data_IF_840033739940
#
_entry.id   IF_840033739940
#
_cell.length_a   1.000
_cell.length_b   1.000
_cell.length_c   1.000
_cell.angle_alpha   90.00
_cell.angle_beta   90.00
_cell.angle_gamma   90.00
#
_symmetry.space_group_name_H-M   'P 1'
#
loop_
_entity.id
_entity.type
_entity.pdbx_description
1 polymer ?
#
# COMPACT_ATOMS: atom_id res chain seq x y z
N UNK A 1 0.96 -15.39 5.02
CA UNK A 1 0.36 -14.95 4.22
C UNK A 1 -0.24 -16.19 3.18
N UNK A 2 -1.81 -15.59 3.50
CA UNK A 2 -2.46 -16.70 2.43
C UNK A 2 -2.85 -16.74 1.37
N UNK A 3 -2.82 -18.02 0.76
CA UNK A 3 -2.69 -18.07 -1.41
C UNK A 3 -3.62 -16.83 -2.05
N UNK A 4 -4.62 -16.05 -1.67
CA UNK A 4 -4.90 -15.26 -1.98
C UNK A 4 -4.70 -13.82 -1.80
N UNK A 5 -3.87 -13.71 -0.50
CA UNK A 5 -3.17 -12.44 -0.47
C UNK A 5 -1.99 -12.19 -1.35
N UNK A 6 -1.80 -13.71 -1.95
CA UNK A 6 -0.31 -13.60 -3.08
C UNK A 6 -0.90 -13.06 -4.17
N UNK A 7 -2.33 -13.48 -4.43
CA UNK A 7 -3.08 -13.46 -5.54
C UNK A 7 -3.35 -11.81 -5.93
N UNK A 8 -3.73 -11.07 -4.76
CA UNK A 8 -3.95 -9.71 -4.89
C UNK A 8 -3.11 -8.92 -4.99
N UNK A 9 -1.81 -9.36 -4.31
CA UNK A 9 -0.71 -8.53 -4.89
C UNK A 9 -0.01 -8.45 -5.74
N UNK A 10 0.05 -9.93 -6.09
CA UNK A 10 0.31 -9.78 -7.92
C UNK A 10 -0.28 -8.93 -9.09
N UNK A 11 -1.62 -9.30 -8.97
CA UNK A 11 -2.57 -8.58 -9.85
C UNK A 11 -2.40 -7.24 -9.55
N UNK A 12 -2.73 -6.35 -8.14
CA UNK A 12 -2.65 -5.33 -7.96
C UNK A 12 -0.93 -4.45 -8.60
N UNK A 13 -0.16 -5.32 -7.84
CA UNK A 13 1.08 -4.67 -8.68
C UNK A 13 0.89 -4.81 -10.71
N UNK A 14 0.46 -5.59 -10.39
CA UNK A 14 0.99 -5.59 -12.27
C UNK A 14 -0.19 -5.13 -12.85
N UNK A 15 -1.48 -4.71 -12.82
CA UNK A 15 -2.18 -3.59 -13.05
C UNK A 15 -1.68 -2.07 -12.22
N UNK A 16 -1.67 -2.01 -11.99
CA UNK A 16 -0.48 -0.77 -10.74
C UNK A 16 0.65 -0.16 -11.47
N UNK A 17 1.56 -0.91 -12.11
CA UNK A 17 2.24 -0.77 -12.76
C UNK A 17 2.34 -0.42 -14.12
N UNK A 18 0.72 -0.47 -14.72
CA UNK A 18 0.70 0.12 -15.99
C UNK A 18 -0.08 1.38 -16.18
N UNK A 19 -0.14 1.93 -14.95
CA UNK A 19 -0.62 3.02 -14.66
C UNK A 19 0.87 4.83 -14.55
N UNK A 20 0.67 5.18 -15.22
CA UNK A 20 1.27 6.06 -15.84
C UNK A 20 2.22 6.80 -13.94
N UNK A 21 0.55 7.21 -13.87
CA UNK A 21 0.66 7.86 -12.48
C UNK A 21 1.06 7.81 -10.92
N UNK A 22 1.24 6.13 -11.30
CA UNK A 22 1.69 5.78 -9.96
C UNK A 22 3.08 5.16 -10.25
N UNK A 23 3.57 5.93 -8.87
CA UNK A 23 4.94 5.69 -8.85
C UNK A 23 5.98 4.91 -7.53
N UNK A 24 5.36 3.96 -7.06
CA UNK A 24 5.87 3.26 -5.73
C UNK A 24 4.21 2.90 -4.99
N UNK A 25 4.63 1.42 -4.62
CA UNK A 25 3.74 0.80 -4.23
C UNK A 25 4.71 -0.23 -2.87
N UNK A 26 4.38 -0.13 -1.63
CA UNK A 26 4.26 -0.45 -0.60
C UNK A 26 3.67 -1.63 0.01
N UNK A 27 3.78 -2.51 0.72
CA UNK A 27 3.12 -3.27 1.86
C UNK A 27 3.37 -2.73 2.58
N UNK A 28 2.30 -2.30 4.02
CA UNK A 28 2.93 -1.79 5.42
C UNK A 28 1.61 -3.12 6.38
N UNK A 29 2.65 -2.90 7.55
CA UNK A 29 1.83 -3.53 8.98
C UNK A 29 1.90 -4.93 8.83
N UNK A 30 1.54 -5.70 9.20
CA UNK A 30 1.51 -7.17 9.75
C UNK A 30 1.75 -8.23 8.52
N UNK A 31 0.99 -7.76 7.41
CA UNK A 31 1.40 -8.72 6.26
C UNK A 31 3.13 -8.19 5.33
N UNK A 32 3.34 -6.84 6.12
CA UNK A 32 4.93 -6.88 5.92
C UNK A 32 5.66 -7.43 6.67
N UNK A 33 5.20 -7.25 7.58
CA UNK A 33 6.34 -8.82 8.87
C UNK A 33 6.91 -9.65 8.00
N UNK A 34 7.98 -10.13 8.18
CA UNK A 34 8.75 -11.67 7.57
C UNK A 34 7.99 -12.60 8.44
N UNK A 35 7.01 -12.06 9.75
CA UNK A 35 6.92 -13.75 10.57
C UNK A 35 5.56 -14.28 10.65
N UNK A 36 5.27 -15.43 10.87
CA UNK A 36 4.45 -16.04 10.26
C UNK A 36 3.02 -15.72 10.57
N UNK A 37 2.33 -15.29 9.43
CA UNK A 37 1.00 -15.92 9.16
C UNK A 37 -0.49 -15.71 9.58
N UNK A 38 -0.65 -14.21 9.86
CA UNK A 38 -1.58 -13.93 10.33
C UNK A 38 -2.81 -13.75 9.13
N UNK A 39 -3.43 -14.88 8.87
CA UNK A 39 -4.27 -15.13 8.14
C UNK A 39 -5.39 -14.40 7.95
N UNK A 40 -5.92 -14.02 8.70
CA UNK A 40 -6.88 -12.93 9.25
C UNK A 40 -6.03 -11.12 8.92
N UNK A 41 -4.93 -11.26 8.27
CA UNK A 41 -4.71 -9.64 8.75
C UNK A 41 -4.68 -9.51 7.04
N UNK A 42 -5.72 -7.64 7.58
CA UNK A 42 -5.54 -6.73 5.98
C UNK A 42 -4.69 -6.71 5.26
N UNK A 43 -4.39 -6.40 4.13
CA UNK A 43 -3.64 -5.90 3.13
C UNK A 43 -3.72 -4.39 3.01
N UNK A 44 -2.54 -3.84 3.78
CA UNK A 44 -2.30 -2.64 3.36
C UNK A 44 -1.39 -2.36 2.66
N UNK A 45 -1.68 -1.39 1.93
CA UNK A 45 -0.93 -0.74 0.39
C UNK A 45 -0.95 0.47 0.98
N UNK A 46 0.51 1.49 0.81
CA UNK A 46 0.91 2.61 0.30
C UNK A 46 1.28 2.85 -1.30
N UNK A 47 0.36 3.57 -1.70
CA UNK A 47 0.92 3.94 -3.16
C UNK A 47 1.73 5.72 -3.61
N UNK A 48 2.30 5.47 -3.61
CA UNK A 48 2.91 7.02 -4.12
C UNK A 48 2.27 7.45 -5.47
N UNK A 49 1.13 8.68 -5.75
CA UNK A 49 1.19 8.95 -6.71
C UNK A 49 0.78 10.57 -6.97
N UNK A 50 1.23 10.65 -8.37
CA UNK A 50 0.76 12.24 -8.21
C UNK A 50 -0.80 12.51 -8.62
N UNK A 51 -1.58 11.74 -8.95
CA UNK A 51 -3.01 11.67 -9.06
C UNK A 51 -3.74 10.92 -8.12
N UNK A 52 -4.26 11.42 -6.79
CA UNK A 52 -4.87 10.89 -5.81
C UNK A 52 -5.96 10.22 -6.29
N UNK A 53 -6.91 11.18 -6.67
CA UNK A 53 -8.25 10.99 -7.11
C UNK A 53 -8.48 10.08 -8.20
N UNK A 54 -7.45 10.30 -9.31
CA UNK A 54 -7.52 9.12 -10.65
C UNK A 54 -7.18 7.84 -9.90
N UNK A 55 -6.06 7.71 -8.99
CA UNK A 55 -5.59 6.09 -8.17
C UNK A 55 -6.98 5.78 -7.92
N UNK A 56 -7.39 6.58 -6.94
CA UNK A 56 -8.74 6.24 -6.21
C UNK A 56 -9.63 5.73 -7.45
N UNK A 57 -10.55 6.37 -8.46
CA UNK A 57 -10.98 5.94 -9.36
C UNK A 57 -10.61 4.64 -10.29
N UNK A 58 -9.17 4.91 -10.69
CA UNK A 58 -9.14 3.43 -10.99
C UNK A 58 -9.14 2.47 -10.27
N UNK A 59 -8.82 2.29 -8.89
CA UNK A 59 -8.84 1.20 -8.66
C UNK A 59 -10.41 0.88 -8.39
N UNK A 60 -11.16 1.62 -8.02
CA UNK A 60 -12.87 1.10 -7.71
C UNK A 60 -13.41 0.63 -9.10
N UNK A 61 -12.89 1.37 -10.50
CA UNK A 61 -13.23 1.04 -11.47
C UNK A 61 -12.51 0.25 -12.55
N UNK A 62 -11.61 -0.24 -12.53
CA UNK A 62 -10.31 -0.48 -13.76
C UNK A 62 -9.95 -1.62 -12.94
N UNK A 63 -9.45 -1.47 -11.44
CA UNK A 63 -8.43 -2.82 -10.91
C UNK A 63 -10.07 -4.03 -10.21
N UNK A 64 -9.63 -5.10 -11.45
CA UNK A 64 -10.55 -5.81 -10.75
C UNK A 64 -9.76 -7.17 -10.35
N UNK A 65 -10.34 -7.77 -9.34
CA UNK A 65 -9.84 -8.96 -8.50
C UNK A 65 -10.42 -9.63 -8.23
N UNK A 66 -11.87 -9.31 -7.46
CA UNK A 66 -12.58 -9.91 -6.90
C UNK A 66 -14.08 -9.14 -6.81
N UNK A 67 -15.32 -9.65 -6.42
CA UNK A 67 -16.15 -8.61 -6.34
C UNK A 67 -16.33 -7.89 -5.21
N UNK A 68 -16.96 -6.43 -5.49
CA UNK A 68 -16.49 -5.61 -4.08
C UNK A 68 -17.66 -5.77 -3.19
N UNK A 69 -17.69 -6.18 -2.22
CA UNK A 69 -18.74 -5.55 -1.41
C UNK A 69 -19.00 -4.77 -0.71
N UNK A 70 -18.15 -4.28 -0.19
CA UNK A 70 -18.25 -2.82 0.48
C UNK A 70 -17.13 -2.17 0.31
N UNK A 71 -16.88 -0.49 -0.28
CA UNK A 71 -15.86 -0.35 -0.41
C UNK A 71 -16.24 1.63 0.38
N UNK A 72 -15.17 1.60 1.10
CA UNK A 72 -14.92 3.11 1.94
C UNK A 72 -14.10 3.80 1.93
N UNK A 73 -13.87 5.15 1.98
CA UNK A 73 -12.88 6.02 1.36
C UNK A 73 -12.81 6.77 2.89
N UNK A 74 -11.41 7.55 3.36
CA UNK A 74 -10.75 7.65 4.37
C UNK A 74 -10.76 9.04 4.06
N UNK A 75 -9.92 10.60 4.57
CA UNK A 75 -9.10 11.27 4.25
C UNK A 75 -8.57 11.75 5.23
N UNK A 76 -7.02 11.23 6.14
CA UNK A 76 -6.19 11.58 6.84
C UNK A 76 -5.41 12.35 6.35
N UNK A 77 -5.18 13.80 6.78
CA UNK A 77 -3.64 14.61 6.43
C UNK A 77 -3.96 14.36 4.74
N UNK A 78 -2.33 14.25 4.65
CA UNK A 78 -1.69 14.15 3.28
C UNK A 78 -2.16 12.39 2.86
N UNK A 79 -2.71 11.49 3.22
CA UNK A 79 -2.77 10.65 2.63
C UNK A 79 -5.12 9.82 2.47
N UNK A 80 -5.06 9.69 1.61
CA UNK A 80 -6.21 9.56 1.10
C UNK A 80 -6.68 7.48 1.02
N UNK A 81 -7.38 6.94 2.14
CA UNK A 81 -7.42 5.70 2.41
C UNK A 81 -8.77 5.04 1.71
N UNK A 82 -8.53 4.03 0.94
CA UNK A 82 -9.38 3.24 0.50
C UNK A 82 -9.72 1.81 0.62
N UNK A 83 -10.41 1.57 1.77
CA UNK A 83 -10.70 -0.29 1.97
C UNK A 83 -12.05 -0.16 1.10
N UNK A 84 -11.51 -1.43 0.71
CA UNK A 84 -12.40 -2.35 -0.02
C UNK A 84 -12.35 -3.85 0.86
N UNK A 85 -13.81 -4.35 0.58
CA UNK A 85 -13.92 -5.59 1.43
C UNK A 85 -14.31 -6.64 0.05
N UNK A 86 -13.66 -7.61 -0.13
CA UNK A 86 -14.15 -8.39 -1.43
C UNK A 86 -15.02 -9.21 -1.11
N UNK A 87 -15.58 -10.04 -1.68
CA UNK A 87 -16.65 -11.45 -1.91
C UNK A 87 -15.66 -12.80 -1.10
N UNK A 88 -14.98 -12.88 -1.53
CA UNK A 88 -13.81 -13.84 -0.82
C UNK A 88 -13.08 -13.80 0.40
N UNK A 89 -13.59 -12.62 1.08
CA UNK A 89 -13.30 -12.44 2.33
C UNK A 89 -11.69 -11.90 2.46
N UNK A 90 -11.52 -11.47 1.79
CA UNK A 90 -10.07 -10.78 2.17
C UNK A 90 -10.34 -9.00 1.83
N UNK A 91 -9.69 -8.04 2.67
CA UNK A 91 -10.01 -6.56 3.26
C UNK A 91 -8.54 -6.08 2.80
N UNK A 92 -8.53 -5.20 1.69
CA UNK A 92 -7.33 -4.59 1.61
C UNK A 92 -8.28 -3.31 1.92
N UNK A 93 -6.75 -1.84 2.25
CA UNK A 93 -6.77 -0.80 2.25
C UNK A 93 -5.08 -0.54 1.56
N UNK A 94 -5.86 0.68 0.64
CA UNK A 94 -4.78 1.13 -0.33
C UNK A 94 -5.29 3.03 -0.31
N UNK A 95 -3.88 3.05 0.51
CA UNK A 95 -3.45 3.92 1.45
C UNK A 95 -2.62 5.73 -0.13
N UNK A 96 -2.97 5.96 -0.05
CA UNK A 96 -2.86 6.89 -1.59
C UNK A 96 -2.51 8.13 -1.15
N UNK A 97 -0.79 8.42 -1.53
CA UNK A 97 -0.23 9.67 -1.02
C UNK A 97 0.85 10.18 -2.04
N UNK A 98 0.89 11.12 -1.63
CA UNK A 98 2.18 11.99 -2.84
C UNK A 98 3.42 11.85 -2.83
N UNK A 99 4.22 12.09 -2.87
CA UNK A 99 6.10 11.73 -2.59
C UNK A 99 6.41 12.69 -1.49
N UNK A 100 5.98 13.50 -0.72
CA UNK A 100 5.69 14.22 -0.08
C UNK A 100 5.88 13.57 1.37
N UNK A 101 5.33 11.84 1.31
CA UNK A 101 5.36 10.93 2.34
C UNK A 101 6.52 10.47 2.32
N UNK A 102 7.34 10.19 1.36
CA UNK A 102 8.79 9.29 1.52
C UNK A 102 9.80 11.04 1.60
N UNK A 103 9.74 12.16 1.87
CA UNK A 103 10.62 13.03 1.67
C UNK A 103 11.18 13.36 2.77
N UNK A 104 12.27 13.44 3.16
CA UNK A 104 13.57 13.24 4.39
C UNK A 104 13.30 14.39 4.52
N UNK A 105 13.45 15.15 5.84
CA UNK A 105 13.30 14.08 6.67
C UNK A 105 11.97 13.75 7.16
N UNK A 106 11.40 12.28 6.88
CA UNK A 106 10.57 11.50 7.52
C UNK A 106 9.81 12.14 8.65
N UNK A 107 8.67 12.28 8.38
CA UNK A 107 7.29 12.62 9.72
C UNK A 107 7.14 11.51 10.31
N UNK A 108 6.61 12.36 11.42
CA UNK A 108 6.41 11.32 13.11
C UNK A 108 4.98 10.29 12.43
N UNK A 109 4.24 10.40 11.67
CA UNK A 109 2.92 9.88 10.74
C UNK A 109 3.35 8.52 9.74
N UNK A 110 4.87 8.89 9.22
CA UNK A 110 5.46 8.03 8.03
C UNK A 110 6.06 6.78 8.98
N UNK A 111 6.95 7.54 10.11
CA UNK A 111 7.86 6.58 10.71
C UNK A 111 6.90 5.63 12.06
N UNK A 112 5.56 6.13 12.17
CA UNK A 112 4.69 5.12 13.04
C UNK A 112 4.09 4.19 12.50
N UNK A 113 4.14 4.14 11.07
CA UNK A 113 3.52 3.35 9.97
C UNK A 113 5.00 2.42 9.42
N UNK A 114 6.10 2.64 9.21
CA UNK A 114 6.94 1.89 8.17
C UNK A 114 7.46 1.13 9.75
N UNK A 115 8.07 1.69 11.23
CA UNK A 115 8.21 0.80 11.92
C UNK A 115 7.30 -0.59 12.47
N UNK A 116 5.72 -0.31 12.03
CA UNK A 116 5.14 -1.42 12.08
C UNK A 116 4.90 -3.03 11.42
N UNK A 117 6.10 -2.83 10.40
CA UNK A 117 6.20 -3.65 9.01
C UNK A 117 6.21 -2.97 7.68
N UNK A 118 6.88 -3.22 6.99
CA UNK A 118 7.00 -2.18 5.35
C UNK A 118 8.06 -2.81 4.27
N UNK A 119 7.74 -3.41 3.73
CA UNK A 119 8.16 -4.26 2.49
C UNK A 119 7.74 -3.41 0.65
N UNK A 120 8.75 -3.02 0.33
CA UNK A 120 8.52 -2.33 -1.22
C UNK A 120 8.40 -3.51 -2.21
N UNK A 121 7.37 -3.25 -2.74
CA UNK A 121 6.66 -4.03 -3.76
C UNK A 121 6.77 -3.75 -4.85
N UNK A 122 6.70 -2.54 -5.39
CA UNK A 122 7.10 -2.00 -6.49
C UNK A 122 7.76 -0.53 -7.00
N UNK A 123 8.29 0.31 -7.58
CA UNK A 123 8.98 1.12 -7.83
C UNK A 123 9.44 1.38 -8.55
N UNK A 124 9.08 2.65 -9.57
CA UNK A 124 9.64 3.23 -11.18
C UNK A 124 10.86 3.58 -10.63
N UNK A 125 11.32 4.24 -9.55
CA UNK A 125 12.76 4.75 -9.42
C UNK A 125 12.96 4.52 -7.66
N UNK A 126 13.94 4.37 -6.96
CA UNK A 126 14.44 4.04 -5.77
C UNK A 126 13.87 5.43 -4.60
N UNK A 127 12.45 5.68 -4.87
CA UNK A 127 11.55 6.19 -4.25
C UNK A 127 11.73 5.67 -2.50
N UNK A 128 11.86 4.70 -2.46
CA UNK A 128 11.87 4.42 -0.96
C UNK A 128 12.79 3.77 -0.46
N UNK A 129 14.27 4.59 -0.78
CA UNK A 129 15.44 4.37 -0.61
C UNK A 129 15.62 4.64 0.41
N UNK A 130 15.34 5.81 1.35
CA UNK A 130 15.29 7.05 2.00
C UNK A 130 14.70 6.00 3.39
N UNK A 131 13.15 5.85 3.36
CA UNK A 131 12.57 4.45 4.30
C UNK A 131 13.49 3.50 4.65
N UNK A 132 13.53 2.99 3.50
CA UNK A 132 14.56 1.79 3.99
C UNK A 132 15.72 1.72 5.01
N UNK A 133 16.86 2.97 4.43
CA UNK A 133 17.83 3.24 5.16
C UNK A 133 17.44 3.69 6.43
N UNK A 134 16.35 3.96 6.48
CA UNK A 134 15.87 4.68 8.08
C UNK A 134 15.94 3.12 9.22
N UNK A 135 14.91 1.99 8.32
CA UNK A 135 14.48 1.00 9.28
C UNK A 135 16.05 0.46 9.66
N UNK A 136 16.57 0.12 8.47
CA UNK A 136 18.04 -0.36 8.59
C UNK A 136 18.67 0.03 9.75
N UNK A 137 18.52 1.22 10.19
CA UNK A 137 19.57 1.86 11.39
C UNK A 137 18.77 1.70 12.37
N UNK A 138 17.37 1.64 12.71
CA UNK A 138 17.05 1.60 13.97
C UNK A 138 16.63 0.36 14.30
N UNK A 139 16.73 -0.74 13.38
CA UNK A 139 16.40 -2.51 13.72
C UNK A 139 17.88 -2.90 13.95
N UNK A 140 19.12 -1.94 14.18
CA UNK A 140 19.67 -2.45 14.70
C UNK A 140 20.26 -2.09 16.30
#
# INVERSE_FOLDING_TARGET
MRPDHYALLFEFVKWAGEQSHIAGIALVGACARDEEEDEDSHMNFVIISDKKAKTLEAILHQFQFDLMEQATKEEWGILTSLRIVYANGIEAEYGIVEEEWVKNPLNQGTIDVVTKGFKVIWEREALFEGITQFIANHNQ
#
